data_IF_506673813270
#
_entry.id   IF_506673813270
#
_cell.length_a   1.000
_cell.length_b   1.000
_cell.length_c   1.000
_cell.angle_alpha   90.00
_cell.angle_beta   90.00
_cell.angle_gamma   90.00
#
_symmetry.space_group_name_H-M   'P 1'
#
loop_
_entity.id
_entity.type
_entity.pdbx_description
1 polymer ?
#
# COMPACT_ATOMS: atom_id res chain seq x y z
N UNK A 1 -24.00 0.37 -1.01
CA UNK A 1 -24.17 1.49 -0.81
C UNK A 1 -23.73 2.50 -0.09
N UNK A 2 -23.61 2.31 1.17
CA UNK A 2 -22.66 2.83 2.26
C UNK A 2 -21.05 3.06 2.28
N UNK A 3 -20.83 2.07 1.92
CA UNK A 3 -19.17 2.00 1.90
C UNK A 3 -18.76 2.42 0.71
N UNK A 4 -19.00 2.32 -0.39
CA UNK A 4 -18.62 2.81 -1.56
C UNK A 4 -18.47 4.63 -1.71
N UNK A 5 -19.36 5.37 -1.04
CA UNK A 5 -19.42 6.81 -0.64
C UNK A 5 -18.09 6.71 0.31
N UNK A 6 -18.44 5.99 1.45
CA UNK A 6 -16.82 6.47 2.34
C UNK A 6 -15.55 5.96 1.41
N UNK A 7 -15.56 5.09 0.63
CA UNK A 7 -14.56 4.71 0.19
C UNK A 7 -14.22 5.84 -0.93
N UNK A 8 -14.89 6.21 -1.65
CA UNK A 8 -14.84 7.98 -2.65
C UNK A 8 -14.22 8.92 -1.84
N UNK A 9 -14.98 9.01 -0.69
CA UNK A 9 -14.55 9.90 0.15
C UNK A 9 -12.80 10.39 0.66
N UNK A 10 -13.21 8.98 1.18
CA UNK A 10 -11.39 9.05 1.82
C UNK A 10 -10.28 9.18 0.75
N UNK A 11 -10.57 8.68 -0.76
CA UNK A 11 -10.00 8.73 -2.14
C UNK A 11 -9.66 9.95 -2.59
N UNK A 12 -10.95 11.07 -2.24
CA UNK A 12 -10.62 12.40 -2.56
C UNK A 12 -9.71 13.52 -1.63
N UNK A 13 -9.96 12.67 -0.18
CA UNK A 13 -9.03 13.67 1.05
C UNK A 13 -7.48 13.26 0.54
N UNK A 14 -7.50 11.94 0.51
CA UNK A 14 -6.08 11.27 -0.15
C UNK A 14 -5.44 11.94 -0.92
N UNK A 15 -6.05 12.38 -2.30
CA UNK A 15 -5.56 13.07 -3.51
C UNK A 15 -5.59 14.44 -2.77
N UNK A 16 -6.64 15.07 -2.19
CA UNK A 16 -6.34 16.60 -2.12
C UNK A 16 -4.72 16.75 -1.02
N UNK A 17 -4.42 16.15 -0.06
CA UNK A 17 -3.24 15.59 1.06
C UNK A 17 -2.21 15.84 0.17
N UNK A 18 -1.89 15.03 -0.73
CA UNK A 18 -1.04 14.22 -1.85
C UNK A 18 -0.77 15.65 -2.76
N UNK A 19 -1.98 16.60 -3.31
CA UNK A 19 -1.60 17.50 -4.53
C UNK A 19 -1.03 18.44 -3.69
N UNK A 20 -0.57 18.92 -1.98
CA UNK A 20 0.06 19.56 -1.44
C UNK A 20 1.44 19.98 -1.68
N UNK A 21 1.95 21.33 -2.27
CA UNK A 21 3.30 21.17 -2.80
C UNK A 21 4.22 20.95 -2.27
N UNK A 22 4.28 20.59 -0.77
CA UNK A 22 5.14 20.03 0.10
C UNK A 22 5.40 18.43 0.21
N UNK A 23 4.04 17.97 -0.60
CA UNK A 23 3.87 16.52 -0.83
C UNK A 23 4.19 16.25 -1.61
N UNK A 24 4.18 16.39 -2.61
CA UNK A 24 4.05 16.41 -4.48
C UNK A 24 5.01 14.99 -4.92
N UNK A 25 6.26 15.70 -4.09
CA UNK A 25 7.49 14.96 -4.53
C UNK A 25 7.58 13.64 -3.59
N UNK A 26 6.88 13.38 -2.95
CA UNK A 26 6.69 12.37 -1.76
C UNK A 26 5.57 11.23 -2.56
N UNK A 27 4.63 11.68 -3.53
CA UNK A 27 3.80 10.78 -3.70
C UNK A 27 3.66 9.53 -5.20
N UNK A 28 5.09 9.23 -5.38
CA UNK A 28 5.52 8.11 -6.20
C UNK A 28 5.51 7.33 -4.82
N UNK A 29 6.21 7.79 -3.67
CA UNK A 29 6.75 6.57 -3.20
C UNK A 29 5.65 6.11 -2.21
N UNK A 30 4.99 7.09 -1.40
CA UNK A 30 3.70 6.87 -1.03
C UNK A 30 3.04 5.91 -1.92
N UNK A 31 2.14 6.21 -3.16
CA UNK A 31 1.50 5.19 -3.57
C UNK A 31 1.92 4.02 -3.86
N UNK A 32 3.10 4.05 -3.66
CA UNK A 32 3.99 2.35 -3.88
C UNK A 32 4.11 1.64 -3.14
N UNK A 33 4.19 2.33 -1.50
CA UNK A 33 4.02 1.50 -0.11
C UNK A 33 2.69 1.27 0.07
N UNK A 34 1.61 2.51 -0.42
CA UNK A 34 -0.11 2.22 0.06
C UNK A 34 -0.08 0.64 -0.88
N UNK A 35 0.37 0.36 -2.55
CA UNK A 35 -0.19 -0.64 -2.74
C UNK A 35 0.50 -1.74 -2.29
N UNK A 36 1.77 -1.92 -1.53
CA UNK A 36 1.88 -3.27 -0.79
C UNK A 36 0.67 -3.71 0.14
N UNK A 37 0.11 -2.56 0.53
CA UNK A 37 -1.17 -2.97 1.38
C UNK A 37 -2.65 -2.61 1.27
N UNK A 38 -2.62 -2.84 -0.22
CA UNK A 38 -3.88 -2.85 -0.70
C UNK A 38 -3.98 -4.03 -1.68
N UNK A 39 -5.16 -4.78 -2.11
CA UNK A 39 -4.95 -5.65 -3.57
C UNK A 39 -4.94 -4.44 -5.02
N UNK A 40 -6.12 -3.58 -4.90
CA UNK A 40 -5.42 -3.10 -6.20
C UNK A 40 -6.83 -1.76 -5.81
N UNK A 41 -6.62 -0.36 -6.18
CA UNK A 41 -7.70 0.95 -5.73
C UNK A 41 -7.29 1.84 -7.13
N UNK A 42 -8.21 2.02 -7.48
CA UNK A 42 -8.46 2.84 -8.22
C UNK A 42 -8.20 4.30 -7.90
N UNK A 43 -6.90 4.81 -8.84
CA UNK A 43 -6.66 6.19 -8.94
C UNK A 43 -7.76 7.20 -9.10
N UNK A 44 -7.56 8.46 -8.61
CA UNK A 44 -8.35 9.60 -9.04
C UNK A 44 -7.28 9.95 -10.41
N UNK A 45 -8.15 10.76 -11.49
CA UNK A 45 -7.46 11.54 -12.42
C UNK A 45 -6.66 12.50 -11.90
N UNK A 46 -6.63 12.76 -10.97
CA UNK A 46 -6.02 14.12 -10.44
C UNK A 46 -4.32 13.66 -9.96
N UNK A 47 -4.46 12.63 -9.13
CA UNK A 47 -3.16 12.16 -8.86
C UNK A 47 -2.83 11.20 -9.92
N UNK A 48 -3.28 10.79 -10.79
CA UNK A 48 -2.54 10.04 -11.63
C UNK A 48 -1.65 11.26 -12.89
N UNK A 49 -2.13 12.33 -12.92
CA UNK A 49 -1.77 13.68 -13.42
C UNK A 49 -0.32 14.06 -12.71
N UNK A 50 -0.20 13.88 -10.77
CA UNK A 50 0.81 14.12 -9.99
C UNK A 50 1.44 12.86 -10.41
N UNK A 51 1.18 11.33 -9.92
CA UNK A 51 2.26 10.55 -10.26
C UNK A 51 2.80 10.45 -11.93
N UNK A 52 2.36 10.49 -12.97
CA UNK A 52 2.83 10.56 -14.14
C UNK A 52 4.50 11.33 -14.72
N UNK A 53 4.31 12.62 -13.52
CA UNK A 53 5.90 13.10 -13.32
C UNK A 53 6.54 12.81 -12.18
N UNK A 54 6.12 11.38 -11.47
CA UNK A 54 7.02 10.61 -10.53
C UNK A 54 8.01 9.93 -11.07
N UNK A 55 9.06 9.86 -10.29
CA UNK A 55 10.16 8.85 -11.33
C UNK A 55 9.39 7.13 -11.23
N UNK A 56 8.41 6.98 -9.46
CA UNK A 56 7.97 5.49 -9.77
C UNK A 56 7.14 5.04 -10.51
N UNK A 57 6.40 6.63 -11.23
CA UNK A 57 5.43 6.01 -12.25
C UNK A 57 5.38 5.07 -12.68
N UNK A 58 6.25 4.43 -13.51
CA UNK A 58 6.41 2.81 -14.51
C UNK A 58 6.05 2.23 -13.84
N UNK A 59 6.65 1.94 -12.22
CA UNK A 59 7.18 0.78 -11.50
C UNK A 59 5.14 1.07 -11.08
N UNK A 60 4.70 1.94 -10.72
CA UNK A 60 3.61 2.26 -10.38
C UNK A 60 2.12 1.55 -11.51
N UNK A 61 2.40 2.02 -12.75
CA UNK A 61 1.52 1.93 -13.81
C UNK A 61 1.71 -0.08 -13.74
N UNK A 62 3.45 -0.67 -13.76
CA UNK A 62 3.48 -1.99 -13.81
C UNK A 62 2.63 -2.77 -12.90
N UNK A 63 2.95 -2.46 -11.68
CA UNK A 63 1.11 -2.53 -10.47
C UNK A 63 0.24 -2.53 -10.82
N UNK A 64 -0.23 -1.55 -10.98
CA UNK A 64 -2.16 -1.23 -11.95
C UNK A 64 -2.69 -1.64 -12.59
N UNK A 65 -1.73 -2.40 -14.07
CA UNK A 65 -1.85 -3.09 -14.69
C UNK A 65 -1.86 -4.75 -15.02
N UNK A 66 -1.00 -4.98 -14.11
CA UNK A 66 -0.73 -6.68 -14.09
C UNK A 66 -1.40 -7.19 -12.51
N UNK A 67 -1.86 -8.05 -12.68
CA UNK A 67 -1.80 -8.84 -11.45
C UNK A 67 -0.94 -9.23 -10.29
N UNK A 68 -1.88 -9.23 -9.39
CA UNK A 68 -0.52 -9.32 -8.22
C UNK A 68 -0.50 -9.95 -7.69
N UNK A 69 0.87 -10.80 -7.16
CA UNK A 69 1.38 -12.27 -7.28
C UNK A 69 0.76 -12.81 -6.33
N UNK A 70 0.56 -13.72 -6.47
CA UNK A 70 -0.15 -15.06 -5.27
C UNK A 70 0.88 -14.69 -3.62
N UNK A 71 2.15 -14.77 -3.95
CA UNK A 71 2.96 -14.07 -2.27
C UNK A 71 2.42 -12.81 -1.73
N UNK A 72 1.91 -11.54 -2.83
CA UNK A 72 1.24 -10.92 -2.07
C UNK A 72 0.09 -10.60 -1.63
N UNK A 73 -0.87 -11.63 -2.42
CA UNK A 73 -2.30 -11.86 -2.58
C UNK A 73 -2.15 -12.39 -0.58
N UNK A 74 -1.61 -13.46 -0.53
CA UNK A 74 -1.72 -14.34 0.92
C UNK A 74 -0.92 -13.73 1.61
N UNK A 75 -0.19 -12.50 1.56
CA UNK A 75 0.27 -11.79 2.76
C UNK A 75 -0.72 -10.78 3.20
N UNK A 76 -1.86 -10.20 2.11
CA UNK A 76 -3.03 -9.70 2.68
C UNK A 76 -4.05 -10.46 3.15
N UNK A 77 -4.14 -11.78 3.01
CA UNK A 77 -5.16 -12.30 3.33
C UNK A 77 -4.60 -12.77 4.97
N UNK A 78 -3.48 -13.07 4.71
CA UNK A 78 -3.11 -13.32 6.21
C UNK A 78 -3.21 -12.36 7.58
N UNK A 79 -2.95 -11.20 6.43
CA UNK A 79 -2.66 -10.18 8.12
C UNK A 79 -4.13 -9.32 7.74
N UNK A 80 -5.18 -9.43 7.24
CA UNK A 80 -6.79 -9.50 7.09
C UNK A 80 -6.94 -9.99 8.46
N UNK A 81 -6.33 -11.17 8.87
CA UNK A 81 -7.20 -12.06 10.22
C UNK A 81 -5.98 -11.98 11.29
N UNK A 82 -5.21 -10.99 11.23
CA UNK A 82 -4.39 -10.33 12.15
C UNK A 82 -4.69 -9.06 12.33
N UNK A 83 -5.10 -8.75 13.73
CA UNK A 83 -5.25 -7.65 13.89
C UNK A 83 -3.96 -6.35 14.50
N UNK A 84 -4.04 -5.60 14.40
CA UNK A 84 -2.45 -4.44 14.20
C UNK A 84 -1.88 -5.04 15.30
N UNK A 85 -2.66 -4.54 16.78
CA UNK A 85 -2.51 -5.60 18.23
C UNK A 85 -1.79 -6.90 18.08
N UNK A 86 -2.26 -7.56 17.28
CA UNK A 86 -0.90 -9.05 16.91
C UNK A 86 -0.31 -8.99 16.58
N UNK A 87 -0.40 -8.45 15.44
CA UNK A 87 1.00 -7.38 14.63
C UNK A 87 2.04 -6.95 14.96
N UNK A 88 1.87 -6.08 16.37
CA UNK A 88 2.40 -5.44 16.83
C UNK A 88 3.29 -6.23 18.36
N UNK A 89 2.50 -7.15 18.71
CA UNK A 89 3.22 -8.14 19.62
C UNK A 89 4.12 -8.71 19.56
N UNK A 90 5.18 -8.75 20.25
CA UNK A 90 6.51 -9.47 19.92
C UNK A 90 6.27 -10.57 20.18
N UNK A 91 5.54 -11.43 21.36
CA UNK A 91 5.34 -12.84 21.93
C UNK A 91 4.73 -13.50 20.75
N UNK A 92 3.81 -13.01 20.03
CA UNK A 92 3.00 -13.63 19.12
C UNK A 92 3.78 -14.05 17.45
N UNK A 93 4.29 -12.58 17.31
CA UNK A 93 5.48 -12.67 16.22
C UNK A 93 6.87 -13.38 16.38
N UNK A 94 7.18 -13.58 17.37
CA UNK A 94 8.38 -14.16 17.79
C UNK A 94 8.04 -16.06 17.42
N UNK A 95 7.23 -16.27 17.66
CA UNK A 95 6.74 -17.31 17.21
C UNK A 95 6.45 -18.02 16.11
N UNK A 96 6.79 -16.82 15.30
CA UNK A 96 7.07 -17.36 13.63
C UNK A 96 8.13 -17.70 13.36
N UNK A 97 8.40 -18.44 12.11
CA UNK A 97 10.23 -18.57 12.12
C UNK A 97 10.12 -16.46 11.06
N UNK A 98 11.44 -16.88 11.31
CA UNK A 98 12.25 -15.03 10.86
C UNK A 98 12.10 -14.89 9.23
N UNK A 99 11.60 -15.98 8.57
CA UNK A 99 11.28 -15.64 6.88
C UNK A 99 9.46 -14.85 7.04
N UNK A 100 8.89 -15.19 7.95
CA UNK A 100 7.74 -15.37 7.50
C UNK A 100 7.19 -14.10 8.59
N UNK A 101 8.18 -13.75 9.70
CA UNK A 101 7.70 -12.99 10.33
C UNK A 101 8.23 -11.44 9.30
N UNK A 102 9.58 -11.69 8.81
CA UNK A 102 9.71 -10.79 8.03
C UNK A 102 8.89 -10.34 6.61
N UNK A 103 8.36 -11.46 6.16
CA UNK A 103 7.50 -11.17 5.24
C UNK A 103 5.79 -10.47 5.32
N UNK A 104 5.26 -10.85 7.06
CA UNK A 104 4.16 -10.13 7.26
C UNK A 104 4.35 -9.01 7.49
N UNK A 105 5.74 -8.00 7.84
CA UNK A 105 6.31 -7.31 8.25
C UNK A 105 6.80 -6.23 7.23
N UNK A 106 6.63 -6.98 6.06
CA UNK A 106 7.11 -5.42 5.19
C UNK A 106 8.70 -5.64 5.36
N UNK A 107 9.81 -6.09 6.42
CA UNK A 107 10.87 -6.57 6.06
C UNK A 107 11.76 -6.32 5.18
N UNK A 108 11.39 -7.39 4.27
CA UNK A 108 11.50 -7.37 2.82
C UNK A 108 12.20 -6.03 2.03
N UNK A 109 11.64 -4.98 2.40
CA UNK A 109 11.98 -3.46 1.42
C UNK A 109 12.84 -2.69 2.07
N UNK A 110 13.11 -3.43 3.77
CA UNK A 110 13.88 -2.49 4.43
C UNK A 110 15.42 -2.76 3.83
N UNK A 111 16.33 -1.77 3.62
CA UNK A 111 17.44 -1.65 2.75
C UNK A 111 18.34 -2.12 3.70
N UNK A 112 18.99 -2.98 3.55
CA UNK A 112 20.23 -3.42 4.28
C UNK A 112 21.31 -2.88 3.72
#
# INVERSE_FOLDING_TARGET
NNEKIHLQHLLTWFCDFMSLCCLVDLSGRVVLILLDYVICVPLCSRLISILEKQKEWAEICTILNNPRSLKHLCRLEIRKHMTIKRLCNTIIMDSFPPPIKNYLLYKEYDLT
#
